data_IF_987463178852
#
_entry.id   IF_987463178852
#
_cell.length_a   1.000
_cell.length_b   1.000
_cell.length_c   1.000
_cell.angle_alpha   90.00
_cell.angle_beta   90.00
_cell.angle_gamma   90.00
#
_symmetry.space_group_name_H-M   'P 1'
#
loop_
_entity.id
_entity.type
_entity.pdbx_description
1 polymer ?
#
# COMPACT_ATOMS: atom_id res chain seq x y z
N UNK A 1 7.26 5.03 -28.38
CA UNK A 1 6.08 5.88 -27.46
C UNK A 1 7.12 6.22 -26.74
N UNK A 2 7.07 7.39 -26.33
CA UNK A 2 8.15 8.07 -25.50
C UNK A 2 7.12 8.41 -23.99
N UNK A 3 7.84 7.25 -22.92
CA UNK A 3 7.35 7.57 -21.63
C UNK A 3 7.47 9.04 -21.09
N UNK A 4 6.62 9.90 -20.71
CA UNK A 4 6.66 11.11 -20.29
C UNK A 4 7.02 10.71 -18.79
N UNK A 5 8.02 10.60 -18.14
CA UNK A 5 8.74 11.03 -17.49
C UNK A 5 8.24 12.16 -15.85
N UNK A 6 7.12 11.62 -14.94
CA UNK A 6 6.37 12.17 -14.25
C UNK A 6 7.24 12.95 -13.63
N UNK A 7 7.27 14.59 -13.93
CA UNK A 7 8.19 15.31 -13.10
C UNK A 7 8.27 15.44 -11.79
N UNK A 8 9.10 15.01 -11.13
CA UNK A 8 9.23 14.71 -9.64
C UNK A 8 8.20 15.59 -8.63
N UNK A 9 8.34 16.83 -9.01
CA UNK A 9 7.73 18.11 -8.15
C UNK A 9 6.04 18.13 -8.16
N UNK A 10 5.06 17.33 -8.67
CA UNK A 10 3.55 16.83 -8.69
C UNK A 10 3.30 15.85 -8.08
N UNK A 11 3.95 14.78 -7.74
CA UNK A 11 3.66 13.54 -7.20
C UNK A 11 3.41 13.92 -5.55
N UNK A 12 2.04 13.83 -4.87
CA UNK A 12 1.67 14.12 -3.72
C UNK A 12 2.78 12.74 -2.56
N UNK A 13 3.25 13.95 -2.30
CA UNK A 13 4.07 12.53 -0.98
C UNK A 13 3.59 12.53 0.24
N UNK A 14 3.13 10.94 0.87
CA UNK A 14 2.46 10.46 1.71
C UNK A 14 3.50 10.09 2.49
N UNK A 15 3.06 10.23 4.00
CA UNK A 15 4.03 10.23 5.18
C UNK A 15 3.66 9.06 5.97
N UNK A 16 4.39 8.33 6.44
CA UNK A 16 4.31 6.91 7.14
C UNK A 16 3.75 7.78 9.09
N UNK A 17 2.76 7.49 9.17
CA UNK A 17 2.69 7.54 11.01
C UNK A 17 3.96 6.58 11.68
N UNK A 18 3.76 5.52 11.34
CA UNK A 18 4.94 4.38 11.93
C UNK A 18 5.77 3.95 10.91
N UNK A 19 7.01 4.30 10.72
CA UNK A 19 8.09 3.61 9.60
C UNK A 19 7.99 2.02 9.47
N UNK A 20 7.96 2.17 8.14
CA UNK A 20 7.72 0.50 7.56
C UNK A 20 8.54 -0.67 8.35
N UNK A 21 7.96 -1.52 8.71
CA UNK A 21 9.20 -2.47 9.27
C UNK A 21 10.29 -3.27 8.77
N UNK A 22 11.78 -2.84 9.12
CA UNK A 22 12.80 -3.68 8.20
C UNK A 22 12.88 -2.32 7.34
N UNK A 23 12.30 -0.98 7.53
CA UNK A 23 12.59 -0.02 6.52
C UNK A 23 12.77 1.71 8.11
N UNK A 24 13.21 1.85 9.12
CA UNK A 24 13.15 2.38 10.15
C UNK A 24 13.59 4.00 9.48
N UNK A 25 14.88 3.81 8.24
CA UNK A 25 14.72 5.55 7.88
C UNK A 25 13.78 6.26 7.12
N UNK A 26 12.87 5.16 6.48
CA UNK A 26 11.88 5.93 5.41
C UNK A 26 10.72 5.88 6.06
N UNK A 27 10.15 7.46 5.70
CA UNK A 27 9.09 8.08 6.51
C UNK A 27 8.60 9.00 5.25
N UNK A 28 8.89 9.03 3.86
CA UNK A 28 8.10 9.51 2.92
C UNK A 28 8.43 8.60 1.95
N UNK A 29 7.22 8.75 0.91
CA UNK A 29 6.54 7.49 -0.01
C UNK A 29 5.78 8.68 -0.93
N UNK A 30 6.11 8.42 -2.44
CA UNK A 30 5.01 8.29 -2.83
C UNK A 30 4.28 7.23 -3.81
N UNK A 31 3.15 7.45 -3.88
CA UNK A 31 2.44 6.18 -4.65
C UNK A 31 2.25 6.53 -6.62
N UNK A 32 3.08 5.51 -6.96
CA UNK A 32 3.28 5.97 -8.23
C UNK A 32 2.93 4.94 -9.43
N UNK A 33 1.81 4.65 -10.25
CA UNK A 33 1.02 4.10 -11.38
C UNK A 33 1.96 3.39 -12.27
N UNK A 34 2.29 1.76 -12.22
CA UNK A 34 2.96 1.13 -12.96
C UNK A 34 2.58 0.49 -14.06
N UNK A 35 1.08 0.55 -14.21
CA UNK A 35 0.31 -0.02 -15.52
C UNK A 35 -0.64 0.96 -15.97
N UNK A 36 -1.12 0.40 -17.46
CA UNK A 36 -2.08 1.56 -17.77
C UNK A 36 -3.51 1.05 -16.53
N UNK A 37 -3.51 0.44 -16.50
CA UNK A 37 -5.16 -0.45 -15.67
C UNK A 37 -4.98 -0.35 -14.64
N UNK A 38 -4.16 0.62 -13.89
CA UNK A 38 -3.97 1.23 -12.80
C UNK A 38 -4.35 0.25 -11.59
N UNK A 39 -4.25 -0.92 -12.00
CA UNK A 39 -3.54 -2.03 -10.88
C UNK A 39 -2.48 -2.11 -9.72
N UNK A 40 -1.45 -1.81 -10.80
CA UNK A 40 -0.28 -1.47 -10.07
C UNK A 40 0.23 -0.68 -9.89
N UNK A 41 0.46 -0.21 -8.48
CA UNK A 41 1.27 0.81 -8.32
C UNK A 41 2.75 0.19 -7.80
N UNK A 42 3.54 1.49 -7.77
CA UNK A 42 4.97 1.46 -7.04
C UNK A 42 4.79 2.63 -5.78
N UNK A 43 4.89 2.70 -4.57
CA UNK A 43 5.14 2.66 -3.13
C UNK A 43 6.28 2.60 -2.88
N UNK A 44 7.29 4.21 -3.88
CA UNK A 44 8.42 4.50 -4.13
C UNK A 44 8.81 5.41 -2.47
N UNK A 45 10.05 5.64 -2.17
CA UNK A 45 10.68 6.26 -1.15
C UNK A 45 10.86 7.11 -1.37
N UNK A 46 11.01 8.39 -1.46
CA UNK A 46 11.63 9.88 -1.30
C UNK A 46 12.92 9.95 -0.50
N UNK A 47 13.28 9.19 0.43
CA UNK A 47 14.22 9.22 1.63
C UNK A 47 15.05 8.21 1.05
N UNK A 48 15.42 7.79 0.53
CA UNK A 48 16.29 6.12 -0.30
C UNK A 48 16.43 5.85 -1.60
N UNK A 49 16.87 6.03 -2.19
CA UNK A 49 17.00 5.88 -3.82
C UNK A 49 17.25 4.36 -4.15
N UNK A 50 15.74 3.83 -4.88
CA UNK A 50 15.75 2.47 -5.03
C UNK A 50 14.98 1.30 -4.53
N UNK A 51 14.44 2.03 -3.39
CA UNK A 51 13.72 1.72 -2.59
C UNK A 51 12.32 1.46 -3.37
N UNK A 52 11.59 0.98 -3.48
CA UNK A 52 10.24 0.71 -3.99
C UNK A 52 9.02 -0.68 -3.69
N UNK A 53 8.35 -0.51 -3.03
CA UNK A 53 7.07 -1.51 -2.73
C UNK A 53 6.22 -1.72 -4.29
N UNK A 54 6.18 -2.93 -4.61
CA UNK A 54 5.02 -2.91 -5.78
C UNK A 54 3.72 -3.17 -4.71
N UNK A 55 2.88 -2.46 -4.93
CA UNK A 55 1.54 -2.91 -4.17
C UNK A 55 0.18 -2.81 -5.10
N UNK A 56 -0.87 -3.30 -4.61
CA UNK A 56 -2.10 -3.17 -5.76
C UNK A 56 -2.99 -3.11 -4.81
N UNK A 57 -4.80 -2.56 -5.27
CA UNK A 57 -5.72 -3.00 -4.85
C UNK A 57 -6.02 -4.07 -4.13
N UNK A 58 -6.76 -4.73 -3.18
CA UNK A 58 -7.34 -6.05 -3.46
C UNK A 58 -8.63 -6.31 -3.88
N UNK A 59 -9.40 -5.46 -4.11
CA UNK A 59 -10.34 -5.69 -4.87
C UNK A 59 -11.00 -6.54 -6.15
N UNK A 60 -9.44 -6.20 -7.03
CA UNK A 60 -9.80 -7.17 -8.21
C UNK A 60 -9.26 -8.52 -7.99
N UNK A 61 -8.81 -9.06 -7.01
CA UNK A 61 -8.20 -9.95 -6.56
C UNK A 61 -8.51 -10.66 -5.19
N UNK A 62 -9.14 -10.13 -4.29
CA UNK A 62 -9.87 -10.63 -3.38
C UNK A 62 -10.88 -9.76 -2.78
N UNK A 63 -12.26 -9.85 -3.32
CA UNK A 63 -13.41 -9.29 -4.17
C UNK A 63 -13.99 -8.65 -2.14
N UNK A 64 -13.88 -10.05 -1.42
CA UNK A 64 -14.39 -10.39 -0.09
C UNK A 64 -13.24 -9.91 1.04
N UNK A 65 -12.04 -9.33 0.64
CA UNK A 65 -11.27 -8.57 1.64
C UNK A 65 -11.81 -7.25 2.40
N UNK A 66 -12.02 -7.35 3.45
CA UNK A 66 -12.52 -6.29 4.55
C UNK A 66 -11.56 -6.45 5.64
N UNK A 67 -10.80 -5.66 5.93
CA UNK A 67 -10.02 -5.37 6.93
C UNK A 67 -10.71 -5.11 7.88
N UNK A 68 -10.62 -5.38 8.89
CA UNK A 68 -11.14 -4.16 10.16
C UNK A 68 -10.18 -3.31 11.09
N UNK A 69 -9.59 -2.50 11.49
CA UNK A 69 -8.48 -1.66 11.43
C UNK A 69 -8.87 -1.34 12.94
N UNK A 70 -7.86 -1.46 13.93
CA UNK A 70 -8.20 -1.01 15.57
C UNK A 70 -8.19 0.39 15.86
N UNK A 71 -9.07 1.22 16.16
CA UNK A 71 -9.24 2.40 16.36
C UNK A 71 -8.04 3.39 17.11
N UNK A 72 -7.40 2.83 17.34
CA UNK A 72 -5.76 3.60 17.65
C UNK A 72 -5.22 3.68 16.30
N UNK A 73 -4.74 2.78 15.73
CA UNK A 73 -4.52 2.61 14.11
C UNK A 73 -5.28 3.98 13.30
N UNK A 74 -6.19 3.72 13.05
CA UNK A 74 -7.68 4.14 12.76
C UNK A 74 -7.50 5.77 13.21
N UNK A 75 -7.27 5.96 14.21
CA UNK A 75 -6.98 7.39 14.74
C UNK A 75 -5.55 8.10 14.68
N UNK A 76 -4.72 7.33 14.30
CA UNK A 76 -2.88 8.27 13.64
C UNK A 76 -2.84 8.44 12.59
N UNK A 77 -4.43 7.52 11.58
CA UNK A 77 -4.40 8.22 10.35
C UNK A 77 -5.56 8.69 10.63
N UNK A 78 -6.14 9.49 10.95
CA UNK A 78 -7.06 10.57 10.78
C UNK A 78 -8.15 10.13 10.28
N UNK A 79 -8.81 8.30 10.43
CA UNK A 79 -9.67 7.89 9.90
C UNK A 79 -11.13 7.95 10.89
N UNK A 80 -12.35 8.39 10.63
CA UNK A 80 -13.42 8.50 11.14
C UNK A 80 -14.48 7.83 10.47
N UNK A 81 -15.64 7.40 10.75
CA UNK A 81 -16.56 7.04 10.24
C UNK A 81 -17.16 8.12 8.59
N UNK A 82 -16.71 8.92 8.83
CA UNK A 82 -17.37 10.40 7.83
C UNK A 82 -16.80 10.49 6.98
N UNK A 83 -15.00 9.89 6.90
CA UNK A 83 -14.00 10.37 5.82
C UNK A 83 -13.81 8.70 5.16
N UNK A 84 -14.50 7.60 5.34
CA UNK A 84 -14.00 6.02 5.08
C UNK A 84 -13.37 6.23 3.49
N UNK A 85 -14.63 7.21 2.60
CA UNK A 85 -14.12 7.51 1.35
C UNK A 85 -12.53 7.88 0.66
N UNK A 86 -12.04 8.78 1.49
CA UNK A 86 -10.45 8.70 1.61
C UNK A 86 -9.84 7.88 1.84
N UNK A 87 -9.93 6.70 1.91
CA UNK A 87 -9.43 5.67 2.32
C UNK A 87 -9.13 4.63 1.37
N UNK A 88 -7.26 4.71 1.07
CA UNK A 88 -7.19 3.30 -0.07
C UNK A 88 -6.64 2.22 0.96
N UNK A 89 -6.94 0.99 0.24
CA UNK A 89 -5.93 -0.05 1.26
C UNK A 89 -5.15 -0.87 0.32
N UNK A 90 -3.95 -0.87 0.27
CA UNK A 90 -3.24 -1.66 -1.00
C UNK A 90 -2.66 -2.82 -0.08
N UNK A 91 -1.97 -4.05 -0.91
CA UNK A 91 -1.47 -4.93 -0.51
C UNK A 91 0.18 -5.06 -0.89
N UNK A 92 0.74 -5.64 0.07
CA UNK A 92 2.29 -5.40 -0.27
C UNK A 92 2.26 -6.77 -1.63
N UNK A 93 2.88 -6.94 -2.62
CA UNK A 93 3.04 -7.81 -3.64
C UNK A 93 4.58 -8.86 -3.30
N UNK A 94 5.02 -9.72 -3.39
CA UNK A 94 5.73 -10.61 -3.22
C UNK A 94 6.23 -11.40 -4.68
N UNK A 95 7.14 -10.42 -5.50
CA UNK A 95 7.22 -10.89 -6.83
C UNK A 95 7.77 -12.15 -6.97
N UNK A 96 7.36 -13.61 -7.14
CA UNK A 96 7.84 -14.53 -7.30
C UNK A 96 8.38 -14.62 -9.03
N UNK A 97 9.15 -16.26 -9.30
CA UNK A 97 9.51 -16.00 -10.66
C UNK A 97 8.91 -15.98 -11.80
N UNK A 98 7.11 -15.97 -11.44
CA UNK A 98 6.14 -16.27 -12.35
C UNK A 98 4.89 -15.88 -11.74
N UNK A 99 3.92 -15.25 -12.12
CA UNK A 99 2.80 -14.79 -11.39
C UNK A 99 2.09 -15.46 -10.92
N UNK A 100 1.55 -17.13 -10.61
CA UNK A 100 1.66 -17.96 -9.81
C UNK A 100 1.99 -18.02 -8.79
N UNK A 101 3.43 -18.14 -9.13
CA UNK A 101 4.21 -17.49 -7.35
C UNK A 101 4.35 -16.29 -6.54
N UNK A 102 3.61 -15.67 -7.45
CA UNK A 102 3.33 -13.69 -6.66
C UNK A 102 2.08 -14.21 -5.68
N UNK A 103 2.61 -13.60 -4.73
CA UNK A 103 2.00 -13.60 -3.46
C UNK A 103 1.66 -12.40 -3.06
N UNK A 104 0.59 -12.12 -2.18
CA UNK A 104 0.85 -11.12 -1.34
C UNK A 104 0.56 -11.15 0.33
N UNK A 105 0.54 -10.09 1.44
CA UNK A 105 0.47 -9.87 2.47
C UNK A 105 -0.71 -9.46 2.55
N UNK A 106 -2.26 -10.19 2.95
CA UNK A 106 -3.11 -9.60 3.22
C UNK A 106 -3.24 -9.36 4.95
N UNK A 107 -2.42 -9.79 5.71
CA UNK A 107 -2.10 -9.59 7.13
C UNK A 107 -1.81 -8.30 7.48
N UNK A 108 -0.81 -7.60 6.69
CA UNK A 108 -0.17 -6.15 6.36
C UNK A 108 -0.63 -5.41 5.39
N UNK A 109 -1.87 -4.83 5.31
CA UNK A 109 -2.20 -4.06 4.12
C UNK A 109 -1.45 -2.35 4.37
N UNK A 110 -1.33 -1.74 3.33
CA UNK A 110 -0.70 -0.18 3.30
C UNK A 110 -2.13 0.00 3.40
N UNK A 111 -2.46 0.63 4.72
CA UNK A 111 -3.41 2.08 4.64
C UNK A 111 -3.02 3.64 4.25
N UNK A 112 -4.02 4.25 3.85
CA UNK A 112 -3.93 5.19 3.34
C UNK A 112 -5.16 6.01 3.58
N UNK A 113 -4.76 7.01 3.90
CA UNK A 113 -5.75 8.94 4.34
C UNK A 113 -5.63 9.71 3.33
N UNK A 114 -5.85 9.66 1.96
CA UNK A 114 -6.17 10.25 1.48
C UNK A 114 -5.95 11.76 1.23
N UNK A 115 -6.93 12.46 2.08
CA UNK A 115 -7.27 13.50 2.64
C UNK A 115 -5.78 14.13 3.44
N UNK A 116 -5.65 13.33 4.82
CA UNK A 116 -4.11 13.51 5.38
C UNK A 116 -2.85 13.57 4.71
N UNK A 117 -2.94 12.51 3.56
CA UNK A 117 -1.92 11.83 3.13
C UNK A 117 -0.91 11.25 4.23
N UNK A 118 -1.70 10.54 5.14
CA UNK A 118 -0.83 9.79 6.47
C UNK A 118 -1.04 8.41 5.69
N UNK A 119 -0.06 7.54 6.29
CA UNK A 119 -0.32 6.39 5.79
C UNK A 119 0.54 5.12 6.82
N UNK A 120 -0.17 3.92 7.34
CA UNK A 120 0.91 3.04 8.17
C UNK A 120 0.68 1.84 7.27
N UNK A 121 1.43 0.79 7.39
CA UNK A 121 1.47 -0.83 7.06
C UNK A 121 1.01 -1.51 8.35
N UNK A 122 -0.15 -1.59 8.52
CA UNK A 122 -1.26 -2.09 9.87
C UNK A 122 -0.70 -3.95 9.67
N UNK A 123 -0.45 -3.71 10.63
CA UNK A 123 -0.60 -5.48 10.97
C UNK A 123 -1.76 -5.52 11.81
N UNK A 124 -2.73 -6.88 10.81
CA UNK A 124 -4.47 -7.20 11.68
C UNK A 124 -3.96 -7.98 12.63
N UNK A 125 -5.14 -7.85 13.37
CA UNK A 125 -4.99 -8.39 14.35
C UNK A 125 -5.46 -10.50 13.81
N UNK A 126 -6.22 -10.07 12.90
CA UNK A 126 -6.66 -11.40 12.15
C UNK A 126 -5.88 -12.54 11.96
N UNK A 127 -5.96 -13.81 12.72
CA UNK A 127 -4.62 -14.86 12.53
C UNK A 127 -5.20 -15.76 11.01
N UNK A 128 -6.57 -15.51 10.58
CA UNK A 128 -6.12 -16.11 9.58
C UNK A 128 -6.22 -15.81 7.76
N UNK A 129 -5.98 -14.44 7.94
CA UNK A 129 -5.06 -13.58 6.93
C UNK A 129 -3.71 -14.26 6.29
N UNK A 130 -3.39 -14.78 5.29
CA UNK A 130 -2.57 -15.52 4.76
C UNK A 130 -1.45 -13.95 4.53
N UNK A 131 -0.40 -14.28 5.00
CA UNK A 131 0.62 -13.66 4.63
C UNK A 131 1.93 -13.63 3.53
N UNK A 132 1.11 -14.84 2.80
CA UNK A 132 1.41 -15.06 1.39
C UNK A 132 0.42 -15.81 0.74
N UNK A 133 -0.61 -15.36 0.45
CA UNK A 133 -1.58 -15.61 -0.39
C UNK A 133 -1.37 -15.04 -1.90
N UNK A 134 -1.39 -16.37 -2.57
CA UNK A 134 -1.21 -16.68 -4.25
C UNK A 134 -2.29 -15.17 -4.78
N UNK A 135 -1.79 -14.58 -5.46
CA UNK A 135 -1.88 -13.47 -6.41
C UNK A 135 -3.18 -13.64 -7.33
N UNK A 136 -3.05 -14.68 -7.60
CA UNK A 136 -3.90 -15.96 -9.04
C UNK A 136 -3.78 -17.45 -8.77
N UNK A 137 -5.04 -17.78 -8.56
CA UNK A 137 -5.04 -19.32 -8.35
C UNK A 137 -5.15 -20.08 -9.80
#
# INVERSE_FOLDING_TARGET
MTQKAATEDEIPVIELVHPMPGFPDDGRFALVQLDDDGVLHGFRSLDSDGLQFVVIPPGPFFPDYAPELADEVAGELGLSSGNAGDVIVLLVVRAGATLAETTVNLRAPLVINTATRRASQVVLDDADLSITAPLVA
#
